data_IF_752318585364
#
_entry.id   IF_752318585364
#
_cell.length_a   1.000
_cell.length_b   1.000
_cell.length_c   1.000
_cell.angle_alpha   90.00
_cell.angle_beta   90.00
_cell.angle_gamma   90.00
#
_symmetry.space_group_name_H-M   'P 1'
#
loop_
_entity.id
_entity.type
_entity.pdbx_description
1 polymer ?
#
# COMPACT_ATOMS: atom_id res chain seq x y z
N UNK A 1 -4.05 -19.29 12.31
CA UNK A 1 -3.48 -19.25 11.06
C UNK A 1 -3.35 -17.78 10.70
N UNK A 2 -2.30 -16.63 10.70
CA UNK A 2 -2.25 -15.18 10.45
C UNK A 2 -3.33 -14.99 9.60
N UNK A 3 -4.31 -14.02 9.39
CA UNK A 3 -5.00 -13.53 7.91
C UNK A 3 -4.04 -12.93 6.98
N UNK A 4 -2.76 -12.63 7.13
CA UNK A 4 -1.64 -12.11 6.05
C UNK A 4 -1.77 -13.53 5.22
N UNK A 5 -1.31 -14.53 6.30
CA UNK A 5 -1.00 -15.86 5.56
C UNK A 5 -1.88 -16.36 5.06
N UNK A 6 -3.18 -16.50 5.39
CA UNK A 6 -4.29 -17.07 4.93
C UNK A 6 -5.02 -16.20 3.69
N UNK A 7 -4.92 -14.84 3.57
CA UNK A 7 -5.21 -14.30 2.60
C UNK A 7 -4.11 -14.87 1.10
N UNK A 8 -3.11 -14.56 1.73
CA UNK A 8 -2.23 -15.11 0.22
C UNK A 8 -2.12 -16.64 0.02
N UNK A 9 -2.55 -17.46 0.78
CA UNK A 9 -2.93 -19.24 0.63
C UNK A 9 -4.03 -19.11 -0.25
N UNK A 10 -5.13 -18.59 -0.05
CA UNK A 10 -6.75 -18.23 -0.72
C UNK A 10 -5.99 -17.97 -2.08
N UNK A 11 -5.27 -16.95 -2.02
CA UNK A 11 -5.25 -16.16 -3.39
C UNK A 11 -4.95 -17.04 -4.50
N UNK A 12 -3.28 -17.94 -4.07
CA UNK A 12 -2.94 -19.02 -4.20
C UNK A 12 -3.59 -20.51 -4.54
N UNK A 13 -4.60 -20.28 -4.16
CA UNK A 13 -5.82 -21.54 -4.39
C UNK A 13 -6.61 -21.01 -5.49
N UNK A 14 -7.15 -19.38 -5.65
CA UNK A 14 -7.78 -19.30 -6.88
C UNK A 14 -7.01 -19.43 -7.90
N UNK A 15 -5.77 -18.47 -8.11
CA UNK A 15 -5.13 -19.01 -9.17
C UNK A 15 -5.05 -20.22 -9.23
N UNK A 16 -4.66 -21.48 -9.09
CA UNK A 16 -4.75 -22.63 -9.87
C UNK A 16 -6.07 -23.48 -9.53
N UNK A 17 -6.95 -23.02 -9.13
CA UNK A 17 -8.34 -23.65 -9.16
C UNK A 17 -9.11 -22.87 -10.48
N UNK A 18 -8.63 -21.61 -11.17
CA UNK A 18 -8.73 -21.14 -12.11
C UNK A 18 -8.10 -21.68 -13.63
N UNK A 19 -7.03 -22.27 -12.93
CA UNK A 19 -6.59 -22.34 -14.35
C UNK A 19 -7.22 -24.29 -15.07
N UNK A 20 -7.38 -24.57 -13.72
CA UNK A 20 -8.03 -26.01 -13.82
C UNK A 20 -9.07 -26.39 -14.57
N UNK A 21 -10.19 -25.13 -14.43
CA UNK A 21 -11.82 -25.55 -15.08
C UNK A 21 -11.86 -23.71 -16.24
N UNK A 22 -11.71 -22.80 -16.67
CA UNK A 22 -11.83 -21.52 -16.76
C UNK A 22 -11.07 -21.12 -18.04
N UNK A 23 -11.40 -20.85 -19.01
CA UNK A 23 -10.96 -19.70 -19.95
C UNK A 23 -11.04 -18.51 -20.10
N UNK A 24 -12.25 -17.67 -19.15
CA UNK A 24 -12.12 -16.62 -18.60
C UNK A 24 -11.05 -16.22 -18.43
N UNK A 25 -11.10 -14.43 -18.68
CA UNK A 25 -10.07 -13.66 -17.99
C UNK A 25 -9.81 -13.34 -16.37
N UNK A 26 -9.22 -13.90 -15.56
CA UNK A 26 -9.18 -13.45 -14.28
C UNK A 26 -9.19 -11.95 -13.87
N UNK A 27 -9.62 -11.46 -12.87
CA UNK A 27 -9.80 -10.86 -12.40
C UNK A 27 -9.59 -11.01 -11.14
N UNK A 28 -8.28 -10.94 -10.14
CA UNK A 28 -8.54 -11.11 -8.92
C UNK A 28 -8.00 -9.83 -8.01
N UNK A 29 -8.43 -9.60 -7.32
CA UNK A 29 -8.19 -8.47 -6.14
C UNK A 29 -7.72 -9.43 -4.49
N UNK A 30 -6.57 -9.36 -4.30
CA UNK A 30 -5.74 -9.55 -3.11
C UNK A 30 -5.84 -8.73 -2.25
N UNK A 31 -6.60 -8.46 -0.88
CA UNK A 31 -6.36 -7.27 -0.21
C UNK A 31 -5.90 -8.04 1.61
N UNK A 32 -4.62 -7.25 1.80
CA UNK A 32 -3.89 -7.72 3.04
C UNK A 32 -4.58 -6.80 4.09
N UNK A 33 -5.20 -6.95 4.97
CA UNK A 33 -5.51 -5.90 6.17
C UNK A 33 -4.75 -5.31 7.26
N UNK A 34 -3.21 -6.23 6.42
CA UNK A 34 -1.40 -5.26 7.46
C UNK A 34 -1.11 -4.49 5.97
N UNK A 35 -0.15 -3.52 6.77
CA UNK A 35 0.84 -3.76 7.79
C UNK A 35 -0.36 -2.69 8.83
N UNK A 36 -1.68 -2.44 8.40
CA UNK A 36 -2.47 -1.49 9.14
C UNK A 36 -2.42 -2.23 11.13
N UNK A 37 -2.46 -1.08 11.75
CA UNK A 37 -2.46 -1.39 13.47
C UNK A 37 -3.53 -2.66 14.01
N UNK A 38 -3.43 -3.53 14.30
CA UNK A 38 -1.97 -4.01 16.01
C UNK A 38 -1.15 -3.93 14.90
N UNK A 39 0.18 -3.96 14.90
CA UNK A 39 1.35 -4.41 14.44
C UNK A 39 2.08 -5.76 14.88
N UNK A 40 1.56 -6.48 14.33
CA UNK A 40 1.45 -7.92 14.93
C UNK A 40 2.25 -8.89 14.02
N UNK A 41 3.51 -8.99 13.51
CA UNK A 41 4.12 -9.24 12.40
C UNK A 41 4.28 -10.57 13.12
N UNK A 42 4.43 -12.16 12.70
CA UNK A 42 5.14 -13.10 13.02
C UNK A 42 6.23 -12.90 13.88
N UNK A 43 6.61 -13.96 15.18
CA UNK A 43 7.86 -13.34 16.18
C UNK A 43 8.88 -13.76 15.19
N UNK A 44 9.06 -14.37 14.09
CA UNK A 44 10.41 -15.07 13.24
C UNK A 44 11.01 -13.32 12.34
N UNK A 45 10.12 -12.55 12.17
CA UNK A 45 9.81 -11.59 11.34
C UNK A 45 10.19 -10.25 12.53
N UNK A 46 9.20 -10.12 13.79
CA UNK A 46 9.52 -8.91 14.68
C UNK A 46 11.41 -9.62 15.19
N UNK A 47 11.98 -10.54 15.24
CA UNK A 47 12.99 -10.72 15.70
C UNK A 47 14.53 -9.94 14.41
N UNK A 48 13.87 -10.38 13.42
CA UNK A 48 14.99 -9.88 12.23
C UNK A 48 14.98 -8.78 12.07
N UNK A 49 13.41 -7.52 12.90
CA UNK A 49 13.45 -5.94 13.19
C UNK A 49 13.95 -5.77 14.10
N UNK A 50 14.45 -6.56 15.33
CA UNK A 50 14.74 -6.33 16.62
C UNK A 50 15.93 -5.60 16.95
N UNK A 51 15.91 -4.81 17.39
CA UNK A 51 17.40 -3.77 17.75
C UNK A 51 17.67 -3.33 15.99
N UNK A 52 17.39 -3.51 15.17
CA UNK A 52 17.70 -2.94 13.85
C UNK A 52 17.27 -0.80 14.08
N UNK A 53 18.35 -0.34 13.70
CA UNK A 53 18.05 1.21 13.51
C UNK A 53 17.23 1.70 12.54
N UNK A 54 16.56 2.51 12.75
CA UNK A 54 15.08 2.93 11.56
C UNK A 54 14.79 4.20 11.81
N UNK A 55 14.60 4.86 10.98
CA UNK A 55 14.23 6.59 11.40
C UNK A 55 13.52 6.64 11.89
N UNK A 56 13.53 7.79 13.02
CA UNK A 56 13.09 8.54 13.68
C UNK A 56 11.97 9.61 13.05
N UNK A 57 10.31 9.39 14.27
CA UNK A 57 9.64 10.15 13.43
C UNK A 57 10.18 11.68 12.91
N UNK A 58 9.46 12.20 12.47
CA UNK A 58 10.19 13.23 11.54
C UNK A 58 8.71 14.38 12.20
N UNK A 59 9.27 15.58 12.59
CA UNK A 59 8.03 16.77 13.46
C UNK A 59 8.86 18.10 13.20
N UNK A 60 7.59 18.45 11.97
CA UNK A 60 7.92 20.08 11.87
C UNK A 60 7.60 20.88 13.31
N UNK A 61 8.38 22.06 13.19
CA UNK A 61 8.75 23.00 13.80
C UNK A 61 7.21 23.73 14.73
N UNK A 62 6.16 23.66 13.63
CA UNK A 62 5.13 23.90 13.82
C UNK A 62 4.12 23.34 15.04
N UNK A 63 4.25 21.73 15.07
CA UNK A 63 3.58 20.79 15.43
C UNK A 63 4.31 20.57 17.42
N UNK A 64 5.29 21.04 17.57
CA UNK A 64 6.08 21.13 18.60
C UNK A 64 5.48 22.15 19.74
N UNK A 65 4.66 22.87 19.11
CA UNK A 65 3.75 23.86 20.24
C UNK A 65 2.34 23.52 20.40
N UNK A 66 1.93 21.89 19.76
CA UNK A 66 0.87 21.71 20.27
C UNK A 66 1.03 21.12 21.01
N UNK A 67 -0.13 20.70 21.84
CA UNK A 67 -0.75 19.73 23.25
C UNK A 67 -0.19 18.47 22.72
N UNK A 68 -0.37 17.94 21.61
CA UNK A 68 -0.03 16.63 21.30
C UNK A 68 1.50 16.12 21.08
N UNK A 69 2.10 17.55 21.35
CA UNK A 69 3.70 17.42 20.98
C UNK A 69 4.28 17.21 22.68
N UNK A 70 3.17 17.69 23.28
CA UNK A 70 3.40 16.85 25.07
C UNK A 70 4.09 15.67 25.33
N UNK A 71 4.73 15.15 25.63
CA UNK A 71 5.11 13.56 25.98
C UNK A 71 3.55 13.14 26.85
N UNK A 72 3.06 11.98 26.28
CA UNK A 72 1.90 11.10 26.72
C UNK A 72 2.59 9.47 27.18
N UNK A 73 2.13 9.26 28.48
CA UNK A 73 2.22 7.89 28.51
C UNK A 73 1.81 7.01 27.83
N UNK A 74 1.51 5.56 27.57
CA UNK A 74 1.20 4.97 26.31
C UNK A 74 -0.35 4.40 27.38
N UNK A 75 -0.08 3.75 28.32
CA UNK A 75 -1.27 3.24 29.04
C UNK A 75 -2.55 4.98 29.48
N UNK A 76 -2.04 6.22 29.00
CA UNK A 76 -3.27 6.99 29.19
C UNK A 76 -3.56 6.96 27.77
N UNK A 77 -2.93 7.07 26.46
CA UNK A 77 -3.52 7.33 25.44
C UNK A 77 -5.25 6.19 24.96
N UNK A 78 -5.86 6.72 24.17
CA UNK A 78 -6.84 6.08 23.72
C UNK A 78 -6.28 5.26 23.01
N UNK A 79 -7.25 4.25 23.28
CA UNK A 79 -6.67 2.63 22.35
C UNK A 79 -6.74 3.34 20.90
N UNK A 80 -7.18 3.96 19.85
CA UNK A 80 -6.91 4.42 18.70
C UNK A 80 -6.94 5.51 18.99
N UNK A 81 -5.65 6.21 19.46
CA UNK A 81 -5.46 7.90 19.21
C UNK A 81 -4.50 7.98 18.02
N UNK A 82 -5.24 9.13 17.69
CA UNK A 82 -4.90 9.29 15.83
C UNK A 82 -3.38 10.56 16.30
N UNK A 83 -3.50 10.93 17.59
CA UNK A 83 -1.94 11.62 17.68
C UNK A 83 -1.75 11.70 19.01
N UNK A 84 -0.34 12.45 19.45
CA UNK A 84 0.21 12.39 20.47
C UNK A 84 1.58 11.58 20.78
N UNK A 85 2.40 12.25 21.52
CA UNK A 85 3.95 11.89 21.82
C UNK A 85 4.13 10.70 22.65
N UNK A 86 4.49 9.61 22.36
CA UNK A 86 4.35 8.21 23.11
C UNK A 86 6.08 8.20 23.15
N UNK A 87 7.15 9.09 22.52
CA UNK A 87 8.71 8.96 22.93
C UNK A 87 8.95 8.32 21.66
N UNK A 88 10.05 8.69 21.49
CA UNK A 88 10.76 8.40 19.89
C UNK A 88 10.97 6.54 20.43
N UNK A 89 11.36 6.11 21.36
CA UNK A 89 11.67 4.54 21.50
C UNK A 89 10.13 3.99 20.75
N UNK A 90 9.35 4.02 21.37
CA UNK A 90 7.90 3.77 21.16
C UNK A 90 7.54 4.12 19.62
N UNK A 91 8.27 4.80 19.13
CA UNK A 91 7.78 5.01 18.05
C UNK A 91 8.79 4.54 16.48
N UNK A 92 9.85 4.47 17.70
CA UNK A 92 11.14 3.51 16.65
C UNK A 92 10.52 2.20 16.65
N UNK A 93 9.93 1.61 17.98
CA UNK A 93 9.44 0.20 17.68
C UNK A 93 8.06 -0.10 17.05
N UNK A 94 7.41 0.92 17.14
CA UNK A 94 6.39 0.84 15.93
C UNK A 94 7.00 0.33 14.32
N UNK A 95 7.67 1.03 13.96
CA UNK A 95 8.10 1.49 12.86
C UNK A 95 9.03 -0.40 12.38
N UNK A 96 9.58 -0.89 14.19
CA UNK A 96 10.03 -1.91 13.28
C UNK A 96 9.00 -3.22 13.09
N UNK A 97 8.23 -2.87 13.39
CA UNK A 97 6.91 -3.88 13.73
C UNK A 97 6.09 -3.26 12.50
N UNK A 98 5.67 -2.37 11.93
CA UNK A 98 5.42 -2.23 10.80
C UNK A 98 6.17 -2.43 9.47
N UNK A 99 7.55 -2.42 9.38
CA UNK A 99 8.49 -3.36 8.63
C UNK A 99 8.17 -4.52 8.61
N UNK A 100 8.50 -5.32 9.77
CA UNK A 100 8.55 -6.31 10.08
C UNK A 100 6.72 -6.93 9.38
N UNK A 101 6.02 -6.32 9.29
CA UNK A 101 4.20 -6.68 8.66
C UNK A 101 4.48 -6.42 7.20
N UNK A 102 5.41 -5.32 7.02
CA UNK A 102 5.69 -5.14 5.42
C UNK A 102 6.19 -6.54 4.70
N UNK A 103 7.53 -6.57 5.22
CA UNK A 103 8.15 -8.16 5.11
C UNK A 103 7.34 -9.00 4.77
N UNK A 104 5.83 -9.70 5.81
CA UNK A 104 5.26 -10.70 5.99
C UNK A 104 4.72 -10.60 4.64
N UNK A 105 4.30 -9.08 4.23
CA UNK A 105 2.96 -9.17 3.03
C UNK A 105 3.64 -9.38 2.06
N UNK A 106 5.43 -9.11 1.92
CA UNK A 106 5.80 -9.14 0.49
C UNK A 106 6.30 -10.87 0.24
N UNK A 107 6.43 -11.32 1.72
CA UNK A 107 6.65 -13.02 1.43
C UNK A 107 5.25 -13.33 0.82
N UNK A 108 4.49 -13.22 1.26
CA UNK A 108 2.80 -13.58 0.66
C UNK A 108 2.66 -13.43 -0.74
N UNK A 109 2.89 -12.24 -1.23
CA UNK A 109 3.12 -11.26 -2.44
C UNK A 109 3.88 -12.23 -3.59
N UNK A 110 4.98 -12.68 -2.63
CA UNK A 110 6.15 -13.38 -3.29
C UNK A 110 5.53 -14.82 -4.05
N UNK A 111 4.39 -15.72 -2.81
CA UNK A 111 3.83 -16.48 -2.73
C UNK A 111 2.58 -16.92 -4.40
N UNK A 112 1.84 -15.46 -4.53
CA UNK A 112 0.96 -15.55 -5.22
C UNK A 112 1.63 -14.96 -6.59
N UNK A 113 2.74 -14.25 -6.74
CA UNK A 113 3.64 -14.42 -8.05
C UNK A 113 4.06 -15.66 -8.53
N UNK A 114 4.44 -16.56 -7.84
CA UNK A 114 4.99 -18.00 -7.93
C UNK A 114 4.20 -18.66 -8.11
N UNK A 115 2.77 -18.68 -8.16
CA UNK A 115 1.68 -19.08 -8.61
C UNK A 115 0.90 -18.95 -9.66
N UNK A 116 0.84 -17.65 -10.45
CA UNK A 116 0.83 -17.55 -11.82
C UNK A 116 2.15 -17.68 -12.16
N UNK A 117 2.94 -17.75 -12.15
CA UNK A 117 4.66 -18.21 -12.82
C UNK A 117 3.94 -19.91 -13.39
N UNK A 118 3.63 -20.49 -12.11
CA UNK A 118 2.98 -21.92 -12.36
C UNK A 118 2.23 -22.30 -12.85
N UNK A 119 1.36 -21.83 -13.33
CA UNK A 119 -0.01 -21.38 -14.40
C UNK A 119 0.48 -21.08 -15.44
N UNK A 120 1.73 -20.50 -15.82
CA UNK A 120 1.81 -19.65 -17.04
C UNK A 120 1.23 -18.33 -17.03
N UNK A 121 0.58 -17.73 -16.18
CA UNK A 121 -0.71 -16.76 -16.24
C UNK A 121 0.80 -15.56 -15.83
N UNK A 122 1.79 -15.44 -15.51
CA UNK A 122 2.13 -14.08 -14.60
C UNK A 122 2.68 -13.31 -16.09
N UNK A 123 2.70 -13.75 -17.39
CA UNK A 123 3.90 -12.98 -18.58
C UNK A 123 2.35 -11.80 -19.23
N UNK A 124 1.39 -12.62 -18.92
CA UNK A 124 -0.22 -12.16 -19.41
C UNK A 124 -0.42 -11.29 -18.30
N UNK A 125 -0.64 -11.09 -17.46
CA UNK A 125 -1.07 -10.29 -16.01
C UNK A 125 -0.57 -9.09 -16.11
N UNK A 126 -1.60 -8.26 -15.72
CA UNK A 126 -1.72 -6.75 -15.36
C UNK A 126 -1.77 -7.01 -13.89
N UNK A 127 -0.81 -6.70 -13.21
CA UNK A 127 -0.44 -6.64 -11.69
C UNK A 127 -0.15 -5.02 -11.04
N UNK A 128 -1.09 -4.81 -10.36
CA UNK A 128 -1.25 -3.62 -9.58
C UNK A 128 -0.64 -3.90 -8.21
N UNK A 129 -0.16 -3.35 -7.66
CA UNK A 129 0.34 -3.11 -6.31
C UNK A 129 0.48 -1.87 -5.57
N UNK A 130 -0.38 -1.60 -4.84
CA UNK A 130 -1.25 -0.46 -4.14
C UNK A 130 -1.37 -0.47 -2.51
N UNK A 131 -1.29 0.39 -2.01
CA UNK A 131 -2.12 0.87 -0.62
C UNK A 131 -3.38 2.07 -0.62
N UNK A 132 -4.56 1.78 0.05
CA UNK A 132 -5.29 2.75 0.24
C UNK A 132 -4.83 3.64 0.97
N UNK A 133 -3.93 3.42 1.75
CA UNK A 133 -3.43 4.75 2.46
C UNK A 133 -1.94 4.41 3.67
N UNK A 134 -1.41 4.88 3.84
CA UNK A 134 -0.20 5.21 4.71
C UNK A 134 -0.21 4.64 5.66
N UNK A 135 0.62 5.54 6.48
CA UNK A 135 0.53 5.03 8.34
C UNK A 135 1.91 6.69 8.36
N UNK A 136 1.04 7.06 9.50
CA UNK A 136 1.92 8.91 10.23
C UNK A 136 3.44 7.98 11.21
N UNK A 137 2.94 6.70 11.29
CA UNK A 137 3.89 5.93 12.43
C UNK A 137 4.76 7.26 13.41
N UNK A 138 4.08 8.09 14.12
CA UNK A 138 4.59 8.79 14.94
C UNK A 138 5.11 10.09 14.12
N UNK A 139 5.22 10.80 12.98
CA UNK A 139 5.58 11.53 12.09
C UNK A 139 4.25 12.63 12.99
N UNK A 140 5.13 14.24 13.05
CA UNK A 140 4.10 15.08 13.35
C UNK A 140 3.55 14.99 14.97
N UNK A 141 3.82 13.86 15.46
CA UNK A 141 3.11 13.34 16.67
C UNK A 141 1.67 12.81 16.35
N UNK A 142 1.79 12.46 14.94
CA UNK A 142 0.39 11.83 14.38
C UNK A 142 0.63 9.99 13.95
N UNK A 143 -0.38 9.52 14.01
CA UNK A 143 -0.55 7.59 13.69
C UNK A 143 -1.95 7.64 13.07
N UNK A 144 -1.51 6.86 12.48
CA UNK A 144 -2.31 6.29 11.27
C UNK A 144 -2.56 6.87 9.74
N UNK A 145 -3.44 7.41 9.40
CA UNK A 145 -3.69 8.29 8.48
C UNK A 145 -4.75 9.51 8.92
N UNK A 146 -5.70 10.05 7.78
CA UNK A 146 -6.68 11.08 7.72
C UNK A 146 -6.06 12.36 7.78
N UNK A 147 -4.54 12.52 7.69
CA UNK A 147 -4.24 14.04 7.19
C UNK A 147 -3.13 13.66 6.04
N UNK A 148 -3.39 15.27 5.17
CA UNK A 148 -2.58 14.74 3.76
C UNK A 148 -1.28 15.47 3.94
N UNK A 149 -0.46 14.28 4.50
CA UNK A 149 0.53 14.35 5.09
C UNK A 149 1.31 13.14 4.27
N UNK A 150 2.69 13.29 3.81
CA UNK A 150 3.45 12.44 3.07
C UNK A 150 3.34 10.74 3.23
N UNK A 151 3.38 10.40 4.94
CA UNK A 151 3.45 9.15 5.83
C UNK A 151 1.76 8.89 5.63
N UNK A 152 0.45 9.74 5.52
CA UNK A 152 -0.13 9.24 4.98
C UNK A 152 -1.04 8.80 3.48
N UNK A 153 -0.80 9.80 2.71
CA UNK A 153 -1.13 9.77 1.25
C UNK A 153 -0.08 9.23 0.18
N UNK A 154 1.41 9.17 0.18
CA UNK A 154 2.24 8.90 -0.31
C UNK A 154 2.18 7.29 -0.42
N UNK A 155 1.27 6.65 -0.95
CA UNK A 155 1.50 5.32 -0.76
C UNK A 155 1.99 4.55 -2.30
N UNK A 156 2.33 3.27 -1.96
CA UNK A 156 3.02 2.59 -3.00
C UNK A 156 2.59 2.42 -4.16
N UNK A 157 3.00 2.56 -5.67
CA UNK A 157 1.82 2.40 -6.86
C UNK A 157 3.00 1.70 -7.64
N UNK A 158 2.61 0.19 -7.63
CA UNK A 158 3.92 -1.10 -8.78
C UNK A 158 2.71 -1.21 -9.94
N UNK A 159 3.47 -0.86 -11.20
CA UNK A 159 2.47 -1.97 -11.70
C UNK A 159 3.02 -2.88 -13.14
N UNK A 160 3.02 -3.96 -12.94
CA UNK A 160 3.86 -5.03 -13.81
C UNK A 160 2.75 -4.73 -15.13
N UNK A 161 3.24 -4.81 -16.05
CA UNK A 161 2.06 -4.48 -17.68
C UNK A 161 2.49 -6.26 -18.17
N UNK A 162 1.46 -6.86 -19.20
CA UNK A 162 1.63 -7.47 -19.64
C UNK A 162 2.70 -7.44 -20.73
N UNK A 163 3.44 -8.86 -20.97
CA UNK A 163 4.27 -8.96 -22.08
C UNK A 163 4.03 -8.40 -23.44
N UNK A 164 2.95 -8.07 -24.12
CA UNK A 164 2.10 -7.58 -24.94
C UNK A 164 2.35 -6.11 -25.05
N UNK A 165 2.64 -5.58 -23.83
CA UNK A 165 2.75 -3.73 -23.89
C UNK A 165 4.31 -3.76 -23.59
N UNK A 166 4.51 -2.54 -24.84
CA UNK A 166 6.06 -2.62 -24.76
C UNK A 166 6.37 -1.32 -24.31
N UNK A 167 6.15 -0.94 -22.99
CA UNK A 167 6.63 0.22 -22.09
C UNK A 167 8.10 0.04 -21.27
N UNK A 168 8.84 0.53 -21.26
CA UNK A 168 10.06 0.58 -20.04
C UNK A 168 9.68 -0.45 -18.89
N UNK A 169 10.90 -1.12 -18.62
CA UNK A 169 10.70 -1.94 -17.78
C UNK A 169 11.71 -1.67 -16.46
N UNK A 170 11.10 -1.22 -15.31
CA UNK A 170 12.03 -1.13 -14.15
C UNK A 170 12.17 0.58 -14.74
N UNK A 171 11.51 1.53 -14.85
CA UNK A 171 10.92 2.48 -15.30
C UNK A 171 10.74 3.29 -13.39
N UNK A 172 11.30 3.92 -13.52
CA UNK A 172 9.97 5.22 -12.27
C UNK A 172 9.61 6.45 -13.24
N UNK A 173 8.44 6.55 -13.05
CA UNK A 173 7.48 8.09 -13.14
C UNK A 173 7.25 8.76 -12.09
N UNK A 174 7.59 9.98 -12.45
CA UNK A 174 7.39 11.14 -11.00
C UNK A 174 6.15 11.84 -11.16
N UNK A 175 5.35 11.57 -12.46
CA UNK A 175 3.79 12.29 -12.62
C UNK A 175 2.78 11.51 -11.54
N UNK A 176 1.88 12.78 -11.05
CA UNK A 176 1.17 12.27 -10.04
C UNK A 176 0.03 11.26 -10.42
N UNK A 177 -0.14 10.07 -9.61
CA UNK A 177 -1.06 8.92 -9.80
C UNK A 177 -1.93 8.91 -8.66
N UNK A 178 -2.99 8.38 -8.89
CA UNK A 178 -3.69 7.88 -7.86
C UNK A 178 -4.79 6.96 -7.88
N UNK A 179 -5.46 6.45 -6.26
CA UNK A 179 -5.95 5.27 -6.66
C UNK A 179 -7.39 5.55 -7.30
N UNK A 180 -7.71 6.30 -7.49
CA UNK A 180 -9.19 6.70 -9.00
C UNK A 180 -8.57 6.20 -10.45
N UNK A 181 -7.12 6.06 -10.29
CA UNK A 181 -6.38 5.81 -11.76
C UNK A 181 -6.96 3.95 -11.87
N UNK A 182 -7.10 3.82 -11.15
CA UNK A 182 -6.71 2.01 -11.30
C UNK A 182 -7.84 1.38 -12.13
N UNK A 183 -9.32 1.75 -11.73
CA UNK A 183 -10.57 1.42 -13.00
C UNK A 183 -10.66 1.65 -13.82
N UNK A 184 -10.08 2.44 -14.49
CA UNK A 184 -10.05 3.02 -16.17
C UNK A 184 -8.78 2.73 -16.61
N UNK A 185 -7.75 2.39 -16.36
CA UNK A 185 -6.43 1.19 -16.34
C UNK A 185 -6.91 -0.08 -16.52
N UNK A 186 -7.89 -0.88 -15.31
CA UNK A 186 -8.21 -1.76 -15.76
C UNK A 186 -9.14 -2.21 -16.75
N UNK A 187 -10.48 -1.38 -17.02
CA UNK A 187 -10.99 -1.41 -18.01
C UNK A 187 -10.29 -1.02 -19.56
N UNK A 188 -9.86 -0.28 -19.98
CA UNK A 188 -8.82 -0.33 -20.82
C UNK A 188 -8.19 -1.47 -21.40
N UNK A 189 -7.30 -1.78 -20.20
CA UNK A 189 -6.35 -3.04 -20.59
C UNK A 189 -7.01 -4.26 -20.73
N UNK A 190 -8.30 -4.28 -20.16
CA UNK A 190 -9.04 -5.41 -20.55
C UNK A 190 -9.78 -5.50 -22.00
N UNK A 191 -9.36 -4.34 -23.08
CA UNK A 191 -10.46 -3.96 -23.92
C UNK A 191 -11.57 -3.28 -24.03
N UNK A 192 -12.11 -3.08 -22.96
CA UNK A 192 -13.74 -2.21 -22.34
C UNK A 192 -13.30 -0.71 -22.32
N UNK A 193 -14.39 -0.06 -22.91
CA UNK A 193 -14.29 1.39 -22.48
C UNK A 193 -14.43 1.88 -21.63
N UNK A 194 -13.67 2.96 -21.28
CA UNK A 194 -13.91 3.90 -20.08
C UNK A 194 -14.73 4.82 -19.94
N UNK A 195 -15.98 5.23 -19.03
CA UNK A 195 -16.92 5.70 -18.91
C UNK A 195 -16.50 7.47 -19.23
N UNK A 196 -16.96 8.10 -19.43
CA UNK A 196 -16.64 9.58 -19.96
C UNK A 196 -17.18 10.53 -18.07
N UNK A 197 -17.51 10.15 -17.51
CA UNK A 197 -18.25 10.40 -15.93
C UNK A 197 -16.95 9.68 -14.70
N UNK A 198 -15.69 9.31 -15.00
CA UNK A 198 -15.03 8.79 -14.63
C UNK A 198 -14.11 9.41 -14.07
N UNK A 199 -13.72 10.30 -12.83
CA UNK A 199 -12.53 11.02 -12.30
C UNK A 199 -11.19 11.12 -12.67
N UNK A 200 -11.15 9.32 -12.24
CA UNK A 200 -9.71 8.71 -12.80
C UNK A 200 -8.98 9.21 -14.39
N UNK A 201 -7.91 8.74 -14.70
CA UNK A 201 -7.22 8.36 -15.81
C UNK A 201 -6.72 7.30 -16.15
N UNK A 202 -6.68 6.37 -17.19
CA UNK A 202 -6.07 5.31 -17.31
C UNK A 202 -4.60 5.87 -17.50
N UNK A 203 -3.83 4.70 -16.82
CA UNK A 203 -2.38 4.83 -16.95
C UNK A 203 -2.00 4.32 -18.33
N UNK A 204 -2.38 3.76 -19.11
CA UNK A 204 -1.92 3.22 -20.41
C UNK A 204 -2.02 4.68 -21.13
N UNK A 205 -3.06 5.96 -20.92
CA UNK A 205 -2.17 7.21 -21.25
C UNK A 205 -0.71 7.72 -21.04
N UNK A 206 -0.90 8.10 -19.76
CA UNK A 206 0.64 8.14 -19.00
C UNK A 206 1.66 7.36 -19.65
N UNK A 207 1.04 6.30 -20.08
CA UNK A 207 2.81 5.59 -20.35
C UNK A 207 2.77 5.64 -21.93
N UNK A 208 1.70 6.03 -22.75
CA UNK A 208 1.76 6.65 -24.20
C UNK A 208 2.52 8.12 -24.30
N UNK A 209 2.94 8.64 -23.18
CA UNK A 209 3.15 9.54 -23.58
C UNK A 209 2.16 10.92 -23.56
N UNK A 210 0.96 10.74 -22.88
CA UNK A 210 -0.30 11.71 -23.30
C UNK A 210 -0.14 12.91 -22.64
N UNK A 211 -0.72 13.89 -22.80
CA UNK A 211 -1.21 14.66 -21.82
C UNK A 211 -1.79 14.33 -20.48
N UNK A 212 -1.08 14.48 -18.89
CA UNK A 212 -1.20 13.94 -18.05
C UNK A 212 -1.21 15.15 -16.52
N UNK A 213 -2.10 14.99 -15.61
CA UNK A 213 -1.94 15.80 -14.51
C UNK A 213 -0.45 16.26 -13.72
N UNK A 214 -0.55 17.25 -13.05
CA UNK A 214 0.73 17.64 -13.07
C UNK A 214 0.38 18.02 -11.04
N UNK A 215 -0.47 17.50 -10.91
CA UNK A 215 -1.04 18.09 -9.29
C UNK A 215 -2.14 16.85 -9.41
N UNK A 216 -2.28 16.50 -7.97
CA UNK A 216 -3.89 16.21 -7.04
C UNK A 216 -4.25 16.60 -5.70
N UNK A 217 -5.70 16.70 -5.62
CA UNK A 217 -5.73 17.42 -5.05
C UNK A 217 -6.86 16.27 -3.78
N UNK A 218 -6.50 16.74 -2.62
CA UNK A 218 -6.53 16.40 -1.42
C UNK A 218 -7.55 16.91 -0.94
N UNK A 219 -8.85 16.35 -0.79
CA UNK A 219 -10.14 16.64 0.29
C UNK A 219 -9.82 15.87 1.50
N UNK A 220 -10.23 16.78 2.43
CA UNK A 220 -10.31 16.36 4.10
C UNK A 220 -11.66 17.12 4.81
N UNK A 221 -12.42 16.40 4.51
CA UNK A 221 -13.90 17.13 5.55
C UNK A 221 -14.01 16.89 6.84
N UNK A 222 -13.30 16.09 7.57
CA UNK A 222 -13.34 15.89 9.28
C UNK A 222 -12.68 15.41 10.01
N UNK A 223 -12.52 16.00 10.25
CA UNK A 223 -10.91 15.79 11.81
C UNK A 223 -11.74 15.15 13.00
N UNK A 224 -11.19 13.95 13.59
CA UNK A 224 -11.57 13.01 14.25
C UNK A 224 -11.27 13.73 15.85
#
# INVERSE_FOLDING_TARGET
>A
LHPTAWTGEMACEMIHNHKKGNRQPLFLKVSFARPHSPYDPPQRLSDLYKGRDVPAPFSGEWCKEKDYARLTKVEDAPKDAAFGNFGEEYAKNSRRHYYANVTFIDEEIGKVIEALKEEGMYDNALICYVSDHGDMLGDHFHWRKTYPYEGSVHIPYIVKWPAGYQFDKGGKIDAPVELRDLLPTFLEAAGGTVPSDMDGQSLLRLMKGETWRTYIDLEHATCY
#
